data_IF_128720372049
#
_entry.id   IF_128720372049
#
_cell.length_a   1.000
_cell.length_b   1.000
_cell.length_c   1.000
_cell.angle_alpha   90.00
_cell.angle_beta   90.00
_cell.angle_gamma   90.00
#
_symmetry.space_group_name_H-M   'P 1'
#
loop_
_entity.id
_entity.type
_entity.pdbx_description
1 polymer ?
#
# COMPACT_ATOMS: atom_id res chain seq x y z
N UNK A 1 -17.74 -15.12 -2.69
CA UNK A 1 -17.14 -14.27 -1.59
C UNK A 1 -18.44 -13.88 -0.93
N UNK A 2 -18.82 -13.81 0.31
CA UNK A 2 -19.85 -13.04 0.61
C UNK A 2 -19.67 -11.43 0.72
N UNK A 3 -20.65 -10.76 0.69
CA UNK A 3 -20.59 -9.13 0.78
C UNK A 3 -19.78 -8.71 2.05
N UNK A 4 -20.52 -9.34 3.14
CA UNK A 4 -20.07 -9.15 4.71
C UNK A 4 -18.50 -9.66 5.08
N UNK A 5 -17.81 -10.73 3.89
CA UNK A 5 -16.48 -10.79 4.15
C UNK A 5 -16.05 -9.71 2.49
N UNK A 6 -16.16 -9.44 2.04
CA UNK A 6 -15.46 -8.49 0.88
C UNK A 6 -15.48 -7.19 1.40
N UNK A 7 -16.05 -6.67 2.50
CA UNK A 7 -16.18 -5.63 3.34
C UNK A 7 -14.98 -5.59 3.82
N UNK A 8 -14.68 -6.50 5.11
CA UNK A 8 -14.17 -7.27 5.98
C UNK A 8 -12.67 -6.71 5.30
N UNK A 9 -12.60 -7.46 4.30
CA UNK A 9 -10.98 -7.24 3.36
C UNK A 9 -10.74 -5.79 3.11
N UNK A 10 -11.60 -4.82 2.73
CA UNK A 10 -11.44 -3.93 2.27
C UNK A 10 -10.86 -2.89 3.59
N UNK A 11 -11.84 -3.14 4.71
CA UNK A 11 -11.58 -2.20 6.02
C UNK A 11 -10.05 -2.84 6.89
N UNK A 12 -9.69 -3.67 6.20
CA UNK A 12 -8.33 -4.14 6.60
C UNK A 12 -7.48 -4.21 5.80
N UNK A 13 -7.59 -3.93 4.85
CA UNK A 13 -6.78 -3.49 3.80
C UNK A 13 -6.41 -1.90 4.39
N UNK A 14 -7.88 -1.08 4.18
CA UNK A 14 -7.45 0.53 4.71
C UNK A 14 -7.21 0.53 5.54
N UNK A 15 -7.08 -0.56 6.93
CA UNK A 15 -6.20 0.16 8.04
C UNK A 15 -4.96 -0.19 7.99
N UNK A 16 -4.50 -1.19 7.25
CA UNK A 16 -2.90 -1.33 6.45
C UNK A 16 -2.27 -0.30 5.93
N UNK A 17 -3.11 0.42 5.10
CA UNK A 17 -2.64 1.40 4.22
C UNK A 17 -2.42 2.92 5.27
N UNK A 18 -3.33 2.85 6.13
CA UNK A 18 -3.42 4.40 6.85
C UNK A 18 -2.14 4.27 7.69
N UNK A 19 -2.22 3.06 8.36
CA UNK A 19 -1.06 2.66 9.26
C UNK A 19 0.61 2.99 8.82
N UNK A 20 0.20 1.92 7.39
CA UNK A 20 1.96 1.85 7.11
C UNK A 20 2.43 3.79 6.61
N UNK A 21 1.65 3.60 6.29
CA UNK A 21 1.60 5.29 5.07
C UNK A 21 1.70 6.54 6.33
N UNK A 22 1.10 6.44 7.47
CA UNK A 22 1.08 7.82 7.70
C UNK A 22 2.48 7.56 8.58
N UNK A 23 3.15 6.12 9.43
CA UNK A 23 4.35 6.27 9.67
C UNK A 23 5.37 6.44 8.58
N UNK A 24 5.05 6.32 7.38
CA UNK A 24 5.96 6.49 6.06
C UNK A 24 5.85 7.71 6.00
N UNK A 25 4.97 8.50 5.81
CA UNK A 25 4.88 10.10 5.75
C UNK A 25 5.17 10.95 6.72
N UNK A 26 5.52 10.34 7.97
CA UNK A 26 5.90 11.27 9.55
C UNK A 26 7.66 11.08 8.86
N UNK A 27 8.29 9.61 8.21
CA UNK A 27 9.51 9.78 8.16
C UNK A 27 9.91 10.34 7.28
N UNK A 28 9.33 10.75 6.19
CA UNK A 28 9.58 11.46 4.87
C UNK A 28 9.65 12.80 4.93
N UNK A 29 8.54 13.04 6.13
CA UNK A 29 8.41 14.76 6.53
C UNK A 29 9.99 14.77 7.30
N UNK A 30 10.09 14.42 8.69
CA UNK A 30 11.35 14.29 9.15
C UNK A 30 12.59 14.04 8.56
N UNK A 31 12.83 13.21 7.38
CA UNK A 31 13.65 13.49 6.30
C UNK A 31 14.02 14.61 5.44
N UNK A 32 12.78 14.86 4.71
CA UNK A 32 12.77 15.67 4.02
C UNK A 32 12.99 17.07 4.64
N UNK A 33 12.40 17.53 4.97
CA UNK A 33 12.26 18.90 5.93
C UNK A 33 13.42 19.17 7.11
N UNK A 34 13.56 18.17 8.10
CA UNK A 34 13.86 18.25 9.45
C UNK A 34 15.63 17.34 8.98
N UNK A 35 16.11 16.91 8.17
CA UNK A 35 17.30 16.04 8.16
C UNK A 35 17.45 14.83 9.28
N UNK A 36 16.42 14.23 9.55
CA UNK A 36 16.37 13.97 10.57
C UNK A 36 15.95 12.13 10.11
N UNK A 37 16.06 11.36 10.50
CA UNK A 37 16.22 9.63 10.78
C UNK A 37 16.61 8.92 9.23
N UNK A 38 16.32 7.33 9.54
CA UNK A 38 17.45 7.11 8.02
C UNK A 38 16.95 7.38 6.85
N UNK A 39 16.05 8.01 6.12
CA UNK A 39 15.41 9.00 5.17
C UNK A 39 16.58 9.98 4.78
N UNK A 40 16.96 10.75 5.74
CA UNK A 40 17.85 11.92 5.88
C UNK A 40 19.01 11.60 4.68
N UNK A 41 19.94 10.43 5.52
CA UNK A 41 20.68 9.78 4.70
C UNK A 41 20.87 9.47 3.19
N UNK A 42 19.29 8.57 2.49
CA UNK A 42 19.12 9.03 1.35
C UNK A 42 19.16 10.32 0.91
N UNK A 43 18.50 11.59 1.49
CA UNK A 43 18.00 12.51 0.58
C UNK A 43 19.13 13.52 0.63
N UNK A 44 20.33 13.10 1.25
CA UNK A 44 21.77 13.72 0.95
C UNK A 44 22.39 14.08 0.17
N UNK A 45 22.11 12.54 -0.70
CA UNK A 45 22.64 12.36 -2.29
C UNK A 45 21.82 12.30 -3.21
N UNK A 46 20.42 11.90 -2.83
CA UNK A 46 19.46 11.99 -3.67
C UNK A 46 18.20 13.02 -3.31
N UNK A 47 18.12 14.92 -3.21
CA UNK A 47 17.26 14.97 -2.54
C UNK A 47 15.62 15.22 -3.48
N UNK A 48 16.14 15.05 -4.28
CA UNK A 48 14.40 15.19 -5.45
C UNK A 48 13.90 13.63 -4.75
N UNK A 49 14.38 12.34 -4.35
CA UNK A 49 13.58 11.44 -3.81
C UNK A 49 12.43 11.52 -3.06
N UNK A 50 12.74 12.91 -2.49
CA UNK A 50 11.54 12.82 -1.19
C UNK A 50 10.24 13.26 -1.92
N UNK A 51 10.16 14.12 -2.85
CA UNK A 51 8.81 14.01 -3.69
C UNK A 51 8.04 12.78 -3.59
N UNK A 52 8.95 11.90 -4.45
CA UNK A 52 8.34 10.41 -4.59
C UNK A 52 7.91 9.70 -3.28
N UNK A 53 8.78 9.97 -2.47
CA UNK A 53 8.31 9.60 -0.95
C UNK A 53 7.26 10.18 -0.46
N UNK A 54 7.03 11.55 -0.71
CA UNK A 54 5.94 12.16 0.04
C UNK A 54 4.95 11.93 -0.63
N UNK A 55 5.02 11.61 -1.79
CA UNK A 55 3.88 11.29 -2.96
C UNK A 55 2.92 9.79 -2.78
N UNK A 56 4.26 9.09 -2.35
CA UNK A 56 3.79 7.64 -2.77
C UNK A 56 3.06 7.70 -1.03
N UNK A 57 3.51 7.60 -0.20
CA UNK A 57 3.21 7.89 1.10
C UNK A 57 2.06 8.34 1.38
N UNK A 58 1.61 9.75 0.78
CA UNK A 58 0.74 10.30 1.01
C UNK A 58 -0.64 10.17 0.02
N UNK A 59 -0.90 9.83 -0.79
CA UNK A 59 -1.59 8.95 -1.60
C UNK A 59 -2.35 7.74 -1.22
N UNK A 60 -0.99 6.80 -0.48
CA UNK A 60 -1.39 5.73 0.10
C UNK A 60 -2.35 6.10 1.18
N UNK A 61 -2.69 7.18 2.00
CA UNK A 61 -2.63 7.73 3.33
C UNK A 61 -4.30 8.18 2.89
N UNK A 62 -4.28 8.69 1.42
CA UNK A 62 -5.41 9.11 1.37
C UNK A 62 -6.70 8.17 0.93
N UNK A 63 -6.10 7.46 -0.04
CA UNK A 63 -6.70 5.45 -0.54
C UNK A 63 -7.76 4.99 1.04
N UNK A 64 -6.60 4.84 1.72
CA UNK A 64 -6.96 3.94 2.77
C UNK A 64 -7.76 4.62 4.21
N UNK A 65 -7.95 6.56 3.93
CA UNK A 65 -9.08 6.88 4.53
C UNK A 65 -10.45 6.91 3.78
N UNK A 66 -9.99 6.76 2.36
CA UNK A 66 -11.46 6.86 1.35
C UNK A 66 -11.60 5.60 1.24
N UNK A 67 -11.10 4.44 1.54
CA UNK A 67 -11.39 3.17 1.19
C UNK A 67 -12.05 2.49 2.84
N UNK A 68 -11.36 3.90 4.14
CA UNK A 68 -12.57 3.29 5.70
C UNK A 68 -13.55 3.24 5.17
N UNK A 69 -14.18 4.68 4.83
CA UNK A 69 -15.16 5.48 4.71
C UNK A 69 -15.87 5.01 3.35
N UNK A 70 -15.68 4.64 2.25
CA UNK A 70 -16.45 4.03 1.32
C UNK A 70 -17.59 3.06 1.60
N UNK A 71 -19.44 3.03 0.45
CA UNK A 71 -19.88 1.95 0.87
C UNK A 71 -19.08 0.71 -0.27
N UNK A 72 -19.40 -0.59 0.42
CA UNK A 72 -18.85 -1.66 -0.05
C UNK A 72 -19.25 -2.40 -1.76
N UNK A 73 -18.01 -2.33 -2.45
CA UNK A 73 -18.45 -2.62 -3.47
C UNK A 73 -17.49 -3.27 -4.66
N UNK A 74 -17.55 -4.24 -4.99
CA UNK A 74 -16.64 -5.56 -5.51
C UNK A 74 -16.05 -5.07 -6.61
N UNK A 75 -16.08 -3.88 -7.21
CA UNK A 75 -15.56 -3.20 -8.08
C UNK A 75 -14.23 -2.80 -7.45
N UNK A 76 -14.12 -2.12 -6.08
CA UNK A 76 -13.12 -1.38 -5.13
C UNK A 76 -12.03 -2.56 -4.41
N UNK A 77 -12.16 -4.14 -4.88
CA UNK A 77 -11.32 -4.95 -5.24
C UNK A 77 -10.43 -5.05 -6.58
N UNK A 78 -10.56 -4.94 -7.59
CA UNK A 78 -9.69 -4.78 -8.59
C UNK A 78 -9.08 -2.98 -8.32
N UNK A 79 -9.58 -1.77 -8.19
CA UNK A 79 -8.72 -0.84 -7.57
C UNK A 79 -7.37 -0.98 -6.30
N UNK A 80 -8.04 -1.65 -5.56
CA UNK A 80 -7.17 -2.06 -4.26
C UNK A 80 -5.74 -2.70 -4.66
N UNK A 81 -6.13 -4.15 -5.64
CA UNK A 81 -5.24 -4.94 -6.06
C UNK A 81 -3.95 -4.02 -7.07
N UNK A 82 -4.62 -3.29 -7.75
CA UNK A 82 -3.66 -2.70 -8.88
C UNK A 82 -3.11 -1.31 -7.60
N UNK A 83 -3.66 -1.02 -6.89
CA UNK A 83 -3.00 -0.05 -5.54
C UNK A 83 -1.66 -0.97 -4.75
N UNK A 84 -1.69 -1.99 -4.24
CA UNK A 84 -1.36 -2.66 -3.67
C UNK A 84 -0.19 -3.45 -4.78
N UNK A 85 -0.81 -3.77 -6.08
CA UNK A 85 0.60 -4.07 -7.21
C UNK A 85 1.46 -3.44 -7.56
N UNK A 86 0.92 -1.89 -7.63
CA UNK A 86 2.18 -1.08 -8.05
C UNK A 86 2.90 -0.52 -6.48
N UNK A 87 2.80 -0.17 -5.60
CA UNK A 87 3.27 -0.47 -4.45
C UNK A 87 4.45 -1.09 -4.40
N UNK A 88 3.87 -2.75 -3.88
CA UNK A 88 4.67 -4.06 -3.63
C UNK A 88 5.80 -3.83 -5.34
N UNK A 89 5.58 -3.78 -6.39
CA UNK A 89 6.21 -3.70 -7.52
C UNK A 89 7.12 -2.51 -7.09
N UNK A 90 6.83 -0.97 -7.00
CA UNK A 90 8.11 -0.20 -6.29
C UNK A 90 8.96 -0.51 -5.45
N UNK A 91 8.60 -1.16 -4.49
CA UNK A 91 9.41 -1.56 -3.26
C UNK A 91 10.49 -2.63 -4.36
N UNK A 92 10.11 -3.35 -5.08
CA UNK A 92 11.13 -4.56 -5.74
C UNK A 92 11.92 -3.48 -6.52
N UNK A 93 11.56 -2.47 -7.38
CA UNK A 93 11.79 -1.72 -8.19
C UNK A 93 13.26 -0.74 -7.66
N UNK A 94 12.69 -0.42 -6.30
CA UNK A 94 13.46 0.48 -5.98
C UNK A 94 14.19 0.15 -4.20
N UNK A 95 14.32 -1.35 -4.58
CA UNK A 95 14.69 -2.38 -3.16
C UNK A 95 16.07 -1.52 -2.37
N UNK A 96 16.71 -0.92 -3.12
CA UNK A 96 18.14 -0.20 -2.36
C UNK A 96 18.02 0.77 -1.84
N UNK A 97 16.77 1.73 -1.94
CA UNK A 97 16.29 2.50 -0.87
C UNK A 97 16.02 1.73 0.37
N UNK A 98 15.95 0.84 0.28
CA UNK A 98 15.23 -0.12 1.61
C UNK A 98 16.84 -0.33 2.40
N UNK A 99 17.83 -1.00 1.54
CA UNK A 99 19.40 -0.98 1.91
C UNK A 99 19.92 0.46 2.56
N UNK A 100 20.31 1.21 1.70
CA UNK A 100 20.41 2.31 2.08
C UNK A 100 20.13 3.18 3.23
N UNK A 101 19.15 2.83 3.62
CA UNK A 101 18.50 3.35 4.42
C UNK A 101 18.29 2.41 5.82
N UNK A 102 19.02 1.01 6.12
CA UNK A 102 18.78 0.43 6.75
C UNK A 102 17.80 -0.48 7.21
N UNK A 103 16.57 -0.27 6.95
CA UNK A 103 15.21 -0.58 6.93
C UNK A 103 14.58 -1.78 6.39
N UNK A 104 15.29 -2.94 6.19
CA UNK A 104 15.14 -4.14 5.13
C UNK A 104 13.79 -4.89 5.83
N UNK A 105 14.42 -4.96 7.33
CA UNK A 105 13.21 -5.71 7.58
C UNK A 105 11.20 -4.90 7.51
N UNK A 106 11.71 -3.80 7.45
CA UNK A 106 10.22 -2.59 6.67
C UNK A 106 9.92 -3.29 5.42
N UNK A 107 11.29 -3.31 4.39
CA UNK A 107 11.08 -3.81 3.07
C UNK A 107 10.48 -5.11 3.05
N UNK A 108 10.97 -5.66 3.92
CA UNK A 108 10.10 -7.33 3.84
C UNK A 108 8.86 -7.24 3.97
N UNK A 109 8.41 -6.87 5.07
CA UNK A 109 7.29 -6.89 5.80
C UNK A 109 5.92 -5.96 4.81
N UNK A 110 6.32 -4.93 4.37
CA UNK A 110 5.24 -3.99 3.88
C UNK A 110 5.62 -4.70 2.21
N UNK A 111 6.12 -5.28 1.45
CA UNK A 111 6.56 -5.65 0.51
C UNK A 111 5.35 -7.45 0.23
N UNK A 112 5.57 -8.08 1.29
CA UNK A 112 5.15 -9.25 1.53
C UNK A 112 3.55 -8.46 1.53
N UNK A 113 3.28 -7.59 2.49
CA UNK A 113 1.71 -7.24 2.67
C UNK A 113 1.20 -6.35 1.55
N UNK A 114 1.82 -6.24 0.61
CA UNK A 114 1.49 -5.52 -0.81
C UNK A 114 1.27 -6.84 -1.37
N UNK A 115 1.96 -7.95 -1.78
CA UNK A 115 1.15 -8.89 -2.29
C UNK A 115 0.55 -9.95 -1.77
N UNK A 116 0.63 -10.35 -0.44
CA UNK A 116 -1.15 -10.54 -0.12
C UNK A 116 -2.06 -10.10 -0.26
N UNK A 117 -2.32 -8.77 -0.14
CA UNK A 117 -3.58 -7.59 -0.59
C UNK A 117 -3.34 -8.00 -1.73
N UNK A 118 -2.75 -7.96 -2.68
CA UNK A 118 -3.06 -8.20 -4.63
C UNK A 118 -3.67 -9.30 -4.12
N UNK A 119 -3.06 -10.83 -3.69
CA UNK A 119 -3.58 -12.51 -4.18
C UNK A 119 -4.82 -12.34 -3.51
N UNK A 120 -5.38 -11.83 -2.11
CA UNK A 120 -6.51 -11.61 -1.31
C UNK A 120 -7.67 -10.68 -2.57
N UNK A 121 -7.68 -9.70 -2.91
CA UNK A 121 -8.48 -8.79 -3.85
C UNK A 121 -8.76 -9.66 -5.06
N UNK A 122 -7.50 -10.03 -5.36
CA UNK A 122 -8.04 -11.15 -6.94
C UNK A 122 -8.80 -12.34 -6.47
N UNK A 123 -8.24 -12.89 -5.32
CA UNK A 123 -9.13 -13.63 -5.01
C UNK A 123 -10.59 -13.19 -4.66
N UNK A 124 -10.40 -12.42 -3.97
CA UNK A 124 -12.26 -11.92 -3.60
C UNK A 124 -13.41 -11.37 -5.06
N UNK A 125 -12.28 -11.32 -6.38
CA UNK A 125 -13.02 -10.79 -7.38
C UNK A 125 -13.08 -12.51 -8.03
N UNK A 126 -12.20 -13.09 -8.04
CA UNK A 126 -12.46 -14.68 -9.08
C UNK A 126 -13.40 -15.19 -8.00
N UNK A 127 -13.91 -15.26 -6.63
CA UNK A 127 -15.06 -15.64 -6.26
C UNK A 127 -16.38 -14.54 -6.31
N UNK A 128 -16.09 -13.84 -6.57
CA UNK A 128 -17.84 -12.92 -6.68
C UNK A 128 -18.04 -12.93 -8.62
N UNK A 129 -17.41 -13.38 -9.12
CA UNK A 129 -17.59 -13.58 -10.89
C UNK A 129 -18.12 -15.20 -10.44
N UNK A 130 -17.52 -16.29 -9.86
CA UNK A 130 -17.86 -17.62 -9.66
C UNK A 130 -19.61 -17.77 -9.55
N UNK A 131 -19.88 -16.95 -8.55
CA UNK A 131 -21.21 -16.56 -8.04
C UNK A 131 -22.10 -15.97 -8.79
N UNK A 132 -21.71 -15.30 -9.82
CA UNK A 132 -22.56 -14.74 -10.86
C UNK A 132 -22.80 -15.66 -12.22
N UNK A 133 -21.77 -16.11 -12.20
CA UNK A 133 -22.44 -17.16 -13.21
C UNK A 133 -23.44 -18.18 -13.06
N UNK A 134 -24.31 -17.72 -14.15
CA UNK A 134 -25.41 -18.87 -14.39
C UNK A 134 -25.11 -20.35 -14.36
N UNK A 135 -25.58 -21.46 -13.37
CA UNK A 135 -25.61 -22.90 -13.53
C UNK A 135 -26.34 -23.32 -14.95
N UNK A 136 -24.70 -23.74 -15.82
CA UNK A 136 -24.62 -24.17 -17.04
C UNK A 136 -25.76 -25.73 -16.95
#
# INVERSE_FOLDING_TARGET
MTPAFGNILIRVNAGFLILASAGGLITDVAGSFFGRGAEAALLADAPGAGIGFIEAHGLALIIGLTMWRIAYSVNWHAFLATVHALLGTANLLFWQFFIAADVLVVGYVTTAAHWLFVVAHLGALAGAARLAAPSR
#
